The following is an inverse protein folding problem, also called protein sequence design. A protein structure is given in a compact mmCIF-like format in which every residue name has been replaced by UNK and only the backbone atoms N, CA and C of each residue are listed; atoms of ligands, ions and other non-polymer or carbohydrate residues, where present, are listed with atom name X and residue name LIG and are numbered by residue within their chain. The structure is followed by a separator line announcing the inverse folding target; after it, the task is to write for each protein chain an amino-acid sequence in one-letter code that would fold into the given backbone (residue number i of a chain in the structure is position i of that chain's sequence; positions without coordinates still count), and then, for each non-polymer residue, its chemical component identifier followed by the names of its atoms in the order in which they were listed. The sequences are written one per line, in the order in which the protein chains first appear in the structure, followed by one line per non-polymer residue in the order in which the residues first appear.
data_IF_403322491357
#
_entry.id   IF_403322491357
#
_cell.length_a   1.000
_cell.length_b   1.000
_cell.length_c   1.000
_cell.angle_alpha   90.00
_cell.angle_beta   90.00
_cell.angle_gamma   90.00
#
_symmetry.space_group_name_H-M   'P 1'
#
loop_
_entity.id
_entity.type
_entity.pdbx_description
1 polymer ?
#
# COMPACT_ATOMS: atom_id res chain seq x y z
N UNK A 1 -18.10 33.19 -71.03
CA UNK A 1 -17.25 33.51 -69.99
C UNK A 1 -17.44 33.18 -68.87
N UNK A 2 -17.44 32.14 -68.67
CA UNK A 2 -17.26 30.98 -67.20
C UNK A 2 -15.58 30.96 -67.18
N UNK A 3 -15.31 31.29 -65.65
CA UNK A 3 -14.03 31.35 -64.59
C UNK A 3 -14.32 29.69 -63.94
N UNK A 4 -13.65 29.38 -64.22
CA UNK A 4 -13.18 27.70 -63.48
C UNK A 4 -12.56 28.35 -62.51
N UNK A 5 -13.28 28.42 -61.18
CA UNK A 5 -12.15 28.21 -59.99
C UNK A 5 -11.60 26.97 -59.54
N UNK A 6 -9.82 26.51 -59.51
CA UNK A 6 -9.41 25.65 -59.40
C UNK A 6 -9.34 25.84 -58.29
N UNK A 7 -10.04 25.05 -57.05
CA UNK A 7 -9.53 25.01 -55.53
C UNK A 7 -8.68 24.27 -55.62
N UNK A 8 -7.69 25.19 -54.88
CA UNK A 8 -6.48 23.98 -54.67
C UNK A 8 -6.13 23.18 -53.53
N UNK A 9 -6.84 22.20 -53.12
CA UNK A 9 -7.08 21.11 -51.83
C UNK A 9 -5.72 20.79 -51.55
N UNK A 10 -4.58 21.38 -50.92
CA UNK A 10 -3.51 21.02 -50.50
C UNK A 10 -3.93 20.34 -49.13
N UNK A 11 -4.33 18.82 -49.85
CA UNK A 11 -3.97 17.65 -49.28
C UNK A 11 -2.91 17.39 -48.55
N UNK A 12 -2.95 17.86 -46.79
CA UNK A 12 -1.60 17.14 -45.89
C UNK A 12 -2.24 15.63 -46.32
N UNK A 13 -1.08 15.30 -47.54
CA UNK A 13 -0.47 13.83 -47.19
C UNK A 13 0.00 13.40 -46.15
N UNK A 14 -0.59 13.28 -45.16
CA UNK A 14 -0.58 12.22 -43.73
C UNK A 14 0.37 11.18 -44.38
N UNK A 15 1.44 11.01 -44.21
CA UNK A 15 2.25 9.75 -44.59
C UNK A 15 1.13 8.39 -44.05
N UNK A 16 1.26 7.34 -44.77
CA UNK A 16 0.64 6.15 -44.38
C UNK A 16 1.57 5.44 -43.60
N UNK A 17 1.74 5.54 -42.48
CA UNK A 17 2.57 4.69 -41.56
C UNK A 17 1.68 3.67 -41.32
N UNK A 18 1.60 2.26 -42.27
CA UNK A 18 0.70 1.59 -42.25
C UNK A 18 0.08 1.64 -41.03
N UNK A 19 -1.23 1.21 -40.53
CA UNK A 19 -1.96 1.34 -39.48
C UNK A 19 -1.56 0.13 -38.69
N UNK A 20 -1.18 -0.74 -39.42
CA UNK A 20 -0.50 -1.98 -38.66
C UNK A 20 1.41 -1.70 -37.28
N UNK A 21 1.63 -1.29 -38.24
CA UNK A 21 3.11 -0.06 -37.30
C UNK A 21 2.28 0.41 -36.08
N UNK A 22 1.47 1.41 -36.40
CA UNK A 22 0.83 2.10 -35.18
C UNK A 22 0.51 1.20 -34.17
N UNK A 23 -0.30 0.49 -34.30
CA UNK A 23 -1.06 -0.84 -33.67
C UNK A 23 0.30 -1.54 -32.79
N UNK A 24 1.13 -1.92 -33.89
CA UNK A 24 2.46 -2.35 -33.26
C UNK A 24 2.78 -2.15 -31.82
N UNK A 25 2.92 -0.62 -32.43
CA UNK A 25 3.80 -0.25 -31.36
C UNK A 25 2.56 0.52 -29.81
N UNK A 26 1.49 0.74 -30.50
CA UNK A 26 0.79 0.95 -29.10
C UNK A 26 0.19 -0.11 -28.33
N UNK A 27 0.25 -1.31 -28.81
CA UNK A 27 0.50 -2.88 -28.15
C UNK A 27 1.57 -3.00 -27.80
N UNK A 28 2.77 -2.99 -27.80
CA UNK A 28 4.58 -2.58 -27.51
C UNK A 28 4.10 -1.82 -26.44
N UNK A 29 3.55 -0.45 -26.17
CA UNK A 29 3.49 0.59 -25.18
C UNK A 29 3.22 0.27 -24.16
N UNK A 30 1.49 -0.61 -24.11
CA UNK A 30 0.33 -1.29 -23.58
C UNK A 30 1.33 -2.01 -22.53
N UNK A 31 1.73 -3.17 -23.19
CA UNK A 31 2.32 -4.09 -22.60
C UNK A 31 3.36 -3.70 -21.78
N UNK A 32 4.99 -2.78 -22.00
CA UNK A 32 5.71 -2.13 -21.52
C UNK A 32 4.80 -1.63 -19.77
N UNK A 33 3.66 -0.54 -20.16
CA UNK A 33 2.90 -0.13 -19.08
C UNK A 33 2.57 -0.91 -18.09
N UNK A 34 1.89 -2.21 -18.67
CA UNK A 34 1.45 -3.08 -17.55
C UNK A 34 2.60 -3.74 -16.97
N UNK A 35 3.41 -4.14 -18.02
CA UNK A 35 4.71 -5.02 -17.20
C UNK A 35 5.08 -4.15 -16.19
N UNK A 36 5.52 -2.37 -16.01
CA UNK A 36 5.52 -1.92 -14.80
C UNK A 36 4.23 -1.55 -13.96
N UNK A 37 3.48 -1.69 -14.21
CA UNK A 37 2.38 -1.42 -13.25
C UNK A 37 2.36 -2.67 -12.38
N UNK A 38 2.49 -3.65 -13.30
CA UNK A 38 2.94 -4.93 -12.64
C UNK A 38 4.00 -5.28 -11.76
N UNK A 39 5.12 -4.71 -12.13
CA UNK A 39 6.71 -4.50 -11.63
C UNK A 39 6.23 -4.18 -9.94
N UNK A 40 5.92 -3.10 -10.37
CA UNK A 40 5.11 -1.84 -9.14
C UNK A 40 4.58 -2.15 -8.47
N UNK A 41 3.58 -2.92 -8.44
CA UNK A 41 2.42 -3.48 -7.27
C UNK A 41 2.81 -4.50 -6.73
N UNK A 42 4.39 -5.48 -7.44
CA UNK A 42 4.94 -6.20 -6.52
C UNK A 42 6.28 -5.97 -6.09
N UNK A 43 6.41 -4.61 -5.74
CA UNK A 43 7.35 -4.10 -4.60
C UNK A 43 7.69 -4.94 -3.63
N UNK A 44 8.31 -5.62 -2.75
CA UNK A 44 7.87 -6.35 -1.81
C UNK A 44 8.64 -5.19 -0.95
N UNK A 45 7.87 -5.48 0.22
CA UNK A 45 8.15 -4.57 2.17
C UNK A 45 9.67 -4.52 2.42
N UNK A 46 10.31 -3.12 2.54
CA UNK A 46 11.60 -3.07 2.92
C UNK A 46 11.79 -4.54 3.95
N UNK A 47 13.11 -4.98 3.68
CA UNK A 47 12.99 -6.02 4.66
C UNK A 47 13.42 -5.74 6.39
N UNK A 48 13.38 -6.62 7.40
CA UNK A 48 13.05 -6.13 8.55
C UNK A 48 13.96 -5.69 9.15
N UNK A 49 14.29 -4.86 9.97
CA UNK A 49 15.57 -3.83 10.78
C UNK A 49 15.92 -5.48 11.44
N UNK A 50 17.71 -5.60 11.62
CA UNK A 50 18.46 -6.64 12.37
C UNK A 50 18.06 -7.38 13.35
N UNK A 51 17.64 -5.86 14.87
CA UNK A 51 16.98 -6.42 15.50
C UNK A 51 16.10 -7.57 15.59
N UNK A 52 14.91 -6.73 14.43
CA UNK A 52 13.45 -7.63 14.46
C UNK A 52 13.87 -9.22 13.44
N UNK A 53 14.48 -9.18 12.86
CA UNK A 53 15.18 -10.36 12.01
C UNK A 53 15.85 -11.31 12.52
N UNK A 54 16.56 -11.02 13.86
CA UNK A 54 17.13 -11.92 15.23
C UNK A 54 15.59 -12.88 15.74
N UNK A 55 14.65 -12.17 16.04
CA UNK A 55 13.77 -12.70 16.51
C UNK A 55 12.52 -13.40 15.96
N UNK A 56 12.22 -14.66 15.41
CA UNK A 56 11.31 -15.20 14.46
C UNK A 56 9.79 -15.03 15.13
N UNK A 57 9.71 -13.90 16.16
CA UNK A 57 8.38 -13.99 16.23
C UNK A 57 8.16 -12.68 15.90
N UNK A 58 9.02 -11.52 16.16
CA UNK A 58 9.44 -10.48 15.54
C UNK A 58 8.97 -9.92 14.47
N UNK A 59 9.88 -10.80 13.11
CA UNK A 59 10.06 -11.39 12.14
C UNK A 59 8.59 -11.82 11.83
N UNK A 60 7.77 -12.59 11.85
CA UNK A 60 6.65 -13.01 11.64
C UNK A 60 5.85 -11.68 12.28
N UNK A 61 5.77 -11.01 13.05
CA UNK A 61 5.13 -9.92 13.50
C UNK A 61 5.33 -8.88 12.43
N UNK A 62 6.51 -8.49 12.10
CA UNK A 62 6.58 -8.04 10.72
C UNK A 62 6.18 -7.88 9.70
N UNK A 63 6.17 -8.78 8.91
CA UNK A 63 5.30 -9.57 7.45
C UNK A 63 3.89 -9.14 7.72
N UNK A 64 3.23 -9.48 9.23
CA UNK A 64 1.84 -9.37 8.63
C UNK A 64 1.81 -7.97 8.90
N UNK A 65 2.04 -7.24 9.92
CA UNK A 65 2.43 -5.72 10.07
C UNK A 65 2.57 -5.02 8.55
N UNK A 66 3.35 -5.09 7.64
CA UNK A 66 3.40 -4.69 6.27
C UNK A 66 2.67 -5.31 5.57
N UNK A 67 1.84 -6.21 5.78
CA UNK A 67 0.69 -6.71 5.04
C UNK A 67 -0.61 -5.64 5.17
N UNK A 68 -0.92 -5.84 6.14
CA UNK A 68 -1.93 -5.19 7.29
C UNK A 68 -2.43 -4.19 7.55
N UNK A 69 -1.19 -3.68 8.30
CA UNK A 69 -0.85 -2.74 9.44
C UNK A 69 -0.75 -1.01 8.61
N UNK A 70 0.44 -1.76 7.89
CA UNK A 70 1.02 -0.56 6.99
C UNK A 70 0.44 0.72 6.44
N UNK A 71 -1.09 0.48 5.76
CA UNK A 71 -1.30 1.15 5.03
C UNK A 71 -2.10 2.27 5.58
N UNK A 72 -2.20 1.86 6.97
CA UNK A 72 -2.86 2.91 7.89
C UNK A 72 -1.98 3.54 9.01
N UNK A 73 -1.53 2.76 9.37
CA UNK A 73 -0.33 2.96 10.94
C UNK A 73 0.87 3.58 10.26
N UNK A 74 1.50 3.35 8.81
CA UNK A 74 2.80 3.92 8.47
C UNK A 74 3.83 2.71 8.50
N UNK A 75 5.17 3.13 7.84
CA UNK A 75 6.08 2.13 8.07
C UNK A 75 6.50 1.72 9.59
N UNK A 76 6.52 3.20 10.26
CA UNK A 76 7.40 2.88 11.68
C UNK A 76 6.33 3.35 12.64
N UNK A 77 5.44 2.87 12.31
CA UNK A 77 3.94 2.90 13.33
C UNK A 77 3.69 4.27 13.90
N UNK A 78 3.67 5.25 12.86
CA UNK A 78 3.60 6.91 13.30
C UNK A 78 1.97 6.86 13.16
N UNK A 79 1.16 6.32 12.26
CA UNK A 79 0.17 6.48 12.22
C UNK A 79 -0.38 7.47 10.96
N UNK A 80 0.75 7.29 10.13
CA UNK A 80 1.18 8.20 8.71
C UNK A 80 1.21 7.35 7.33
N UNK A 81 0.64 6.35 7.23
CA UNK A 81 0.67 5.17 6.51
C UNK A 81 -0.69 6.29 4.92
N UNK A 82 -0.39 5.67 3.97
CA UNK A 82 -1.06 6.41 2.79
C UNK A 82 -2.32 6.62 3.52
N UNK A 83 -2.98 5.17 4.06
CA UNK A 83 -5.17 5.59 4.00
C UNK A 83 -5.06 6.20 5.20
N UNK A 84 -4.36 6.86 5.80
CA UNK A 84 -4.54 7.32 7.08
C UNK A 84 -5.25 8.67 7.09
N UNK A 85 -4.73 9.41 5.69
CA UNK A 85 -5.20 10.89 5.48
C UNK A 85 -7.15 10.79 4.40
N UNK A 86 -7.38 9.75 4.35
CA UNK A 86 -8.78 9.68 4.42
C UNK A 86 -9.10 8.64 4.84
N UNK A 87 -8.86 8.87 6.58
CA UNK A 87 -9.73 8.16 7.49
C UNK A 87 -10.23 9.49 8.34
N UNK A 88 -11.27 9.28 8.76
CA UNK A 88 -11.85 10.18 9.39
C UNK A 88 -11.37 10.43 10.82
N UNK A 89 -10.42 9.46 11.42
CA UNK A 89 -9.57 9.50 12.49
C UNK A 89 -8.50 8.21 12.57
N UNK A 90 -7.37 10.41 12.74
CA UNK A 90 -6.48 9.40 12.42
C UNK A 90 -5.46 8.42 12.94
N UNK A 91 -4.81 7.01 12.59
CA UNK A 91 -4.93 5.67 12.98
C UNK A 91 -3.53 6.30 14.34
N UNK A 92 -3.77 5.81 15.25
CA UNK A 92 -2.73 6.14 16.57
C UNK A 92 -1.45 5.74 15.84
N UNK A 93 -0.27 6.85 16.64
CA UNK A 93 0.60 6.49 16.72
C UNK A 93 1.58 5.90 17.85
N UNK A 94 1.92 4.62 17.18
CA UNK A 94 2.04 3.64 18.13
C UNK A 94 4.02 3.66 18.77
N UNK A 95 3.79 4.90 18.71
CA UNK A 95 5.72 5.42 19.09
C UNK A 95 5.08 6.20 20.35
N UNK A 96 4.07 6.92 20.38
CA UNK A 96 3.48 7.77 21.47
C UNK A 96 3.08 6.92 22.91
N UNK A 97 3.28 7.49 23.69
CA UNK A 97 2.62 6.66 25.04
C UNK A 97 1.39 8.02 25.95
N UNK A 98 0.59 7.81 26.71
CA UNK A 98 -0.20 6.21 26.38
C UNK A 98 -0.96 6.34 25.62
N UNK A 99 -0.93 4.49 24.98
CA UNK A 99 -1.98 4.07 24.49
C UNK A 99 -3.08 4.43 25.00
N UNK A 100 -4.37 4.96 24.32
CA UNK A 100 -5.97 5.45 24.47
C UNK A 100 -6.71 4.12 25.00
N UNK A 101 -6.34 2.97 24.79
CA UNK A 101 -7.28 1.59 25.14
C UNK A 101 -6.23 1.04 25.83
N UNK A 102 -4.93 1.38 26.26
CA UNK A 102 -4.12 0.26 27.37
C UNK A 102 -3.36 -0.26 26.19
N UNK A 103 -1.97 -0.28 27.00
CA UNK A 103 0.03 -0.66 25.88
C UNK A 103 -0.19 -2.32 26.87
N UNK A 104 -0.93 -2.77 27.58
CA UNK A 104 -0.78 -4.23 27.75
C UNK A 104 -0.67 -5.04 26.60
N UNK A 105 -0.17 -6.04 26.71
CA UNK A 105 -0.50 -7.57 25.47
C UNK A 105 -1.94 -7.52 25.49
N UNK A 106 -2.53 -7.50 26.15
CA UNK A 106 -4.18 -8.25 26.29
C UNK A 106 -4.92 -7.08 25.20
N UNK A 107 -4.66 -5.67 25.77
CA UNK A 107 -5.59 -4.68 25.61
C UNK A 107 -4.97 -4.55 23.88
N UNK A 108 -3.92 -4.61 23.23
CA UNK A 108 -3.55 -4.91 22.26
C UNK A 108 -4.00 -5.50 21.47
N UNK A 109 -3.79 -7.15 22.01
CA UNK A 109 -4.44 -8.56 21.37
C UNK A 109 -6.19 -7.69 21.01
N UNK A 110 -6.71 -7.02 22.30
CA UNK A 110 -8.41 -7.04 21.93
C UNK A 110 -8.54 -6.08 20.95
N UNK A 111 -7.59 -4.98 20.84
CA UNK A 111 -8.05 -3.82 19.63
C UNK A 111 -7.71 -4.68 18.61
N UNK A 112 -6.47 -5.33 18.09
CA UNK A 112 -6.42 -6.08 16.85
C UNK A 112 -7.65 -6.76 16.42
N UNK A 113 -8.15 -7.55 17.55
CA UNK A 113 -8.80 -9.10 17.25
C UNK A 113 -10.40 -8.49 16.75
N UNK A 114 -10.77 -7.47 17.70
CA UNK A 114 -12.01 -6.56 17.57
C UNK A 114 -12.50 -5.36 16.89
N UNK A 115 -11.00 -4.93 16.53
CA UNK A 115 -11.24 -3.55 16.07
C UNK A 115 -11.14 -2.27 17.05
N UNK A 116 -10.55 -1.21 16.16
CA UNK A 116 -10.79 0.33 17.09
C UNK A 116 -12.21 0.21 17.21
N UNK A 117 -12.73 1.08 18.58
CA UNK A 117 -14.16 1.50 18.78
C UNK A 117 -15.01 1.94 17.78
N UNK A 118 -14.43 3.01 17.34
CA UNK A 118 -15.00 4.12 16.12
C UNK A 118 -15.01 3.59 14.80
N UNK A 119 -14.75 1.70 14.57
CA UNK A 119 -14.62 1.04 13.46
C UNK A 119 -14.38 1.55 12.18
N UNK A 120 -13.01 2.59 12.83
CA UNK A 120 -12.25 3.09 11.44
C UNK A 120 -11.11 2.15 11.47
N UNK A 121 -10.60 1.38 12.81
CA UNK A 121 -9.45 -0.14 12.44
C UNK A 121 -10.54 -1.08 12.61
N UNK A 122 -10.39 -1.79 11.76
CA UNK A 122 -11.56 -3.30 11.62
C UNK A 122 -10.82 -4.20 12.18
N UNK A 123 -11.93 -5.24 12.50
CA UNK A 123 -11.21 -6.69 13.25
C UNK A 123 -10.83 -7.35 12.51
N UNK A 124 -9.62 -8.15 13.25
CA UNK A 124 -8.91 -8.93 12.19
C UNK A 124 -8.73 -10.70 12.85
N UNK A 125 -10.11 -10.77 13.93
CA UNK A 125 -10.30 -12.03 14.39
C UNK A 125 -10.64 -13.46 13.21
N UNK A 126 -10.67 -12.89 12.00
CA UNK A 126 -10.81 -14.01 11.17
C UNK A 126 -10.22 -14.49 10.89
N UNK A 127 -8.61 -13.36 10.44
CA UNK A 127 -7.81 -13.89 9.63
C UNK A 127 -6.40 -13.58 10.21
N UNK A 128 -6.29 -13.11 11.47
CA UNK A 128 -5.08 -13.49 12.09
C UNK A 128 -5.35 -14.16 13.72
N UNK A 129 -4.83 -15.10 13.64
CA UNK A 129 -5.65 -15.97 14.90
C UNK A 129 -4.22 -16.44 15.52
N UNK A 130 -4.32 -17.38 16.88
CA UNK A 130 -2.87 -18.25 17.26
C UNK A 130 -1.49 -17.35 17.43
N UNK A 131 -0.78 -18.34 16.84
CA UNK A 131 1.11 -17.40 16.88
C UNK A 131 1.19 -16.15 16.02
N UNK A 132 -0.02 -16.32 14.95
CA UNK A 132 0.00 -14.70 14.30
C UNK A 132 -0.19 -13.67 15.18
N UNK A 133 -1.51 -13.91 16.02
CA UNK A 133 -1.82 -12.74 16.88
C UNK A 133 -0.63 -12.53 17.58
N UNK A 134 -0.11 -13.60 18.20
CA UNK A 134 0.60 -13.45 19.05
C UNK A 134 2.26 -12.71 18.72
N UNK A 135 2.66 -13.31 17.57
CA UNK A 135 3.75 -12.05 16.83
C UNK A 135 3.11 -10.86 16.33
N UNK A 136 1.68 -10.21 15.86
CA UNK A 136 1.74 -8.92 15.73
C UNK A 136 1.42 -8.04 17.02
N UNK A 137 1.28 -8.73 17.75
CA UNK A 137 1.11 -8.13 19.34
C UNK A 137 2.06 -7.77 19.59
N UNK A 138 2.99 -8.92 19.77
CA UNK A 138 4.68 -8.51 20.29
C UNK A 138 5.46 -7.58 19.03
N UNK A 139 5.20 -7.28 17.78
CA UNK A 139 5.39 -6.90 17.30
C UNK A 139 5.28 -5.17 17.14
N UNK A 140 3.82 -4.67 17.51
CA UNK A 140 3.34 -3.76 17.78
C UNK A 140 4.02 -2.84 18.83
N UNK A 141 4.34 -3.73 20.01
CA UNK A 141 4.24 -3.87 21.34
C UNK A 141 5.97 -2.75 21.09
N UNK A 142 6.52 -3.49 20.14
CA UNK A 142 8.17 -3.08 20.07
C UNK A 142 8.50 -2.08 19.25
N UNK A 143 7.21 -1.23 19.01
CA UNK A 143 7.43 -0.01 17.89
C UNK A 143 7.64 1.04 19.45
N UNK A 144 7.46 1.08 20.33
CA UNK A 144 7.44 2.03 21.48
C UNK A 144 9.20 2.20 21.69
N UNK A 145 9.46 3.28 22.10
CA UNK A 145 10.70 3.41 22.14
C UNK A 145 11.00 2.93 23.68
N UNK A 146 12.17 2.13 23.63
CA UNK A 146 12.83 1.59 24.81
C UNK A 146 12.81 2.82 26.10
N UNK A 147 12.39 2.61 26.94
CA UNK A 147 12.11 2.90 28.14
C UNK A 147 13.91 2.69 28.92
#
# INVERSE_FOLDING_TARGET
MSETETQAENGLEVPDVGAGRYLFFVMACMLVLMGMIYYSLRIPPPPPPPEVKADPILSRGYEIYMSQCLSCHGLQGRGDGPRSYSTPIKPRNLKEEPWKYGEDEEAVRRIITKGGPNGVMPAFEATIKGRDLDAIVKYCRSLKPAR
#
